data_IF_402306099196
#
_entry.id   IF_402306099196
#
_cell.length_a   1.000
_cell.length_b   1.000
_cell.length_c   1.000
_cell.angle_alpha   90.00
_cell.angle_beta   90.00
_cell.angle_gamma   90.00
#
_symmetry.space_group_name_H-M   'P 1'
#
loop_
_entity.id
_entity.type
_entity.pdbx_description
1 polymer ?
#
# COMPACT_ATOMS: atom_id res chain seq x y z
N UNK A 1 -4.25 -9.81 -17.58
CA UNK A 1 -3.68 -9.98 -16.47
C UNK A 1 -2.36 -8.94 -16.39
N UNK A 2 -2.19 -8.11 -15.79
CA UNK A 2 -0.50 -8.27 -15.97
C UNK A 2 0.51 -8.69 -14.98
N UNK A 3 0.46 -9.18 -13.69
CA UNK A 3 1.29 -9.37 -12.97
C UNK A 3 1.44 -10.77 -12.72
N UNK A 4 1.53 -11.93 -13.57
CA UNK A 4 1.78 -13.51 -13.52
C UNK A 4 1.25 -13.74 -11.69
N UNK A 5 1.10 -14.98 -11.64
CA UNK A 5 1.16 -15.24 -9.66
C UNK A 5 2.20 -15.46 -9.66
N UNK A 6 2.05 -15.15 -7.43
CA UNK A 6 3.43 -14.82 -7.12
C UNK A 6 3.49 -13.69 -6.63
N UNK A 7 3.50 -12.76 -7.81
CA UNK A 7 4.32 -11.52 -7.79
C UNK A 7 3.32 -10.59 -6.58
N UNK A 8 4.38 -9.30 -6.49
CA UNK A 8 3.74 -8.48 -5.22
C UNK A 8 3.74 -7.15 -6.12
N UNK A 9 2.34 -6.85 -5.47
CA UNK A 9 1.51 -5.29 -6.13
C UNK A 9 1.84 -4.54 -4.87
N UNK A 10 2.48 -3.47 -4.72
CA UNK A 10 2.90 -2.32 -3.84
C UNK A 10 1.86 -1.10 -4.03
N UNK A 11 1.26 -0.94 -2.49
CA UNK A 11 0.50 -0.05 -2.58
C UNK A 11 1.15 1.03 -1.12
N UNK A 12 1.18 2.47 -1.27
CA UNK A 12 1.25 3.48 -0.68
C UNK A 12 0.51 4.46 -0.10
N UNK A 13 -0.51 5.37 0.70
CA UNK A 13 -0.86 6.25 0.87
C UNK A 13 -1.31 6.97 2.35
N UNK A 14 -1.01 8.18 2.21
CA UNK A 14 -1.05 9.29 3.71
C UNK A 14 -2.95 9.61 3.24
N UNK A 15 -3.65 9.23 2.79
CA UNK A 15 -4.74 10.05 2.43
C UNK A 15 -5.78 9.01 3.18
N UNK A 16 -6.79 9.47 4.47
CA UNK A 16 -7.58 8.56 5.21
C UNK A 16 -8.71 7.81 3.89
N UNK A 17 -9.06 8.19 3.66
CA UNK A 17 -10.51 8.28 2.26
C UNK A 17 -9.71 6.99 1.35
N UNK A 18 -8.67 7.27 0.76
CA UNK A 18 -7.78 6.47 -0.10
C UNK A 18 -7.39 4.78 0.79
N UNK A 19 -6.95 5.25 1.60
CA UNK A 19 -6.18 4.01 3.00
C UNK A 19 -7.72 3.40 3.13
N UNK A 20 -8.86 3.85 3.38
CA UNK A 20 -10.13 3.11 3.62
C UNK A 20 -10.64 2.04 2.63
N UNK A 21 -10.55 3.10 1.31
CA UNK A 21 -11.27 2.47 0.07
C UNK A 21 -10.11 0.57 -0.41
N UNK A 22 -8.35 1.11 0.41
CA UNK A 22 -7.67 0.30 -0.17
C UNK A 22 -8.30 -1.16 0.30
N UNK A 23 -8.30 -1.11 1.86
CA UNK A 23 -8.55 -1.99 2.84
C UNK A 23 -10.19 -2.65 2.08
N UNK A 24 -11.35 -1.56 2.20
CA UNK A 24 -13.12 -2.67 1.50
C UNK A 24 -12.51 -3.13 -0.06
N UNK A 25 -12.00 -2.63 -0.95
CA UNK A 25 -12.07 -3.46 -2.09
C UNK A 25 -10.59 -4.31 -2.40
N UNK A 26 -9.56 -4.63 -1.52
CA UNK A 26 -8.17 -5.67 -1.14
C UNK A 26 -9.29 -6.79 -0.03
N UNK A 27 -10.41 -6.52 0.60
CA UNK A 27 -10.70 -7.72 1.86
C UNK A 27 -12.23 -8.33 0.90
N UNK A 28 -12.93 -7.27 -0.28
CA UNK A 28 -13.94 -7.96 -0.77
C UNK A 28 -13.54 -8.87 -1.96
N UNK A 29 -12.11 -9.05 -2.33
CA UNK A 29 -11.44 -10.15 -3.76
C UNK A 29 -10.59 -11.42 -3.08
N UNK A 30 -10.24 -12.15 -3.69
CA UNK A 30 -9.73 -13.30 -3.56
C UNK A 30 -8.71 -13.42 -4.51
N UNK A 31 -7.70 -12.71 -5.08
CA UNK A 31 -6.79 -12.79 -6.58
C UNK A 31 -5.43 -12.29 -5.93
N UNK A 32 -5.75 -11.47 -4.86
CA UNK A 32 -4.74 -10.89 -3.84
C UNK A 32 -4.45 -11.66 -2.23
N UNK A 33 -3.49 -11.87 -1.56
CA UNK A 33 -3.37 -11.90 -0.23
C UNK A 33 -2.37 -10.59 0.34
N UNK A 34 -2.61 -10.10 1.55
CA UNK A 34 -1.88 -9.32 2.32
C UNK A 34 -0.66 -10.11 2.67
N UNK A 35 0.37 -9.36 2.33
CA UNK A 35 1.69 -10.19 2.66
C UNK A 35 2.27 -9.10 3.70
N UNK A 36 2.08 -8.03 3.19
CA UNK A 36 2.33 -6.63 4.80
C UNK A 36 1.42 -5.71 4.67
N UNK A 37 1.40 -5.24 6.24
CA UNK A 37 0.76 -3.42 5.77
C UNK A 37 1.82 -3.39 7.09
N UNK A 38 2.46 -1.89 6.99
CA UNK A 38 3.23 -0.92 7.65
C UNK A 38 3.17 0.75 7.54
N UNK A 39 3.11 1.08 8.73
CA UNK A 39 3.56 2.73 8.78
C UNK A 39 4.32 3.04 8.35
N UNK A 40 5.76 2.52 8.41
CA UNK A 40 6.98 3.24 7.69
C UNK A 40 7.67 2.77 6.71
N UNK A 41 8.38 3.48 6.06
CA UNK A 41 8.93 3.15 4.29
C UNK A 41 9.53 1.56 4.94
N UNK A 42 9.18 0.90 3.67
CA UNK A 42 10.02 -0.53 3.91
C UNK A 42 11.03 0.44 3.20
N UNK A 43 12.59 -0.54 3.55
CA UNK A 43 13.68 -0.52 2.69
C UNK A 43 13.46 -1.31 1.35
N UNK A 44 14.05 -0.58 0.35
CA UNK A 44 13.82 -0.65 -1.35
C UNK A 44 12.71 0.09 -1.79
N UNK A 45 12.04 0.42 -1.08
CA UNK A 45 11.09 1.55 -1.51
C UNK A 45 11.47 3.30 -1.89
N UNK A 46 11.22 3.44 -2.90
CA UNK A 46 12.12 4.91 -3.10
C UNK A 46 11.25 5.89 -2.45
N UNK A 47 11.58 7.05 -2.02
CA UNK A 47 10.80 7.99 -1.37
C UNK A 47 10.38 9.16 -2.57
N UNK A 48 9.20 9.42 -1.75
CA UNK A 48 8.44 10.31 -2.57
C UNK A 48 8.04 11.54 -2.19
N UNK A 49 8.15 12.47 -2.94
CA UNK A 49 7.34 14.24 -2.09
C UNK A 49 6.39 14.25 -1.93
N UNK A 50 5.57 13.42 -1.78
CA UNK A 50 4.13 13.21 -1.41
C UNK A 50 4.31 12.67 0.27
N UNK A 51 5.64 11.56 0.23
CA UNK A 51 5.79 11.09 1.41
C UNK A 51 6.34 12.56 2.50
N UNK A 52 7.10 12.86 1.92
CA UNK A 52 7.90 14.12 2.58
C UNK A 52 6.84 15.29 3.59
N UNK A 53 5.65 15.56 1.80
CA UNK A 53 4.54 16.33 2.50
C UNK A 53 3.53 15.95 3.63
N UNK A 54 3.24 14.44 3.19
CA UNK A 54 2.80 13.69 4.35
C UNK A 54 2.55 13.72 5.65
N UNK A 55 4.35 13.58 5.62
CA UNK A 55 4.61 13.52 7.60
C UNK A 55 5.30 15.10 7.81
N UNK A 56 5.53 15.88 7.24
CA UNK A 56 5.10 17.55 7.36
C UNK A 56 4.29 17.75 8.00
N UNK A 57 2.99 17.31 6.92
CA UNK A 57 1.47 17.21 7.80
C UNK A 57 0.56 16.42 8.73
N UNK A 58 1.83 15.77 9.58
CA UNK A 58 1.48 15.11 10.62
C UNK A 58 0.31 13.93 9.81
N UNK A 59 0.52 13.20 8.65
CA UNK A 59 -0.71 12.51 8.24
C UNK A 59 0.47 11.31 8.01
N UNK A 60 -0.37 10.01 8.44
CA UNK A 60 0.32 8.76 8.86
C UNK A 60 0.25 8.19 7.44
N UNK A 61 1.25 7.65 7.24
CA UNK A 61 1.22 6.92 5.82
C UNK A 61 0.93 5.56 6.13
N UNK A 62 0.34 4.74 5.00
CA UNK A 62 0.35 3.08 5.28
C UNK A 62 1.25 2.69 4.06
N UNK A 63 1.65 1.42 3.78
CA UNK A 63 2.41 0.69 3.05
C UNK A 63 2.44 -0.29 3.03
N UNK A 64 1.50 -0.83 1.98
CA UNK A 64 0.81 -2.76 1.56
C UNK A 64 1.69 -3.33 0.30
N UNK A 65 2.08 -4.54 0.95
CA UNK A 65 2.39 -5.44 -0.15
C UNK A 65 1.32 -6.58 -0.20
N UNK A 66 1.03 -6.50 -1.78
CA UNK A 66 -0.22 -7.53 -1.69
C UNK A 66 0.27 -8.75 -2.34
N UNK A 67 0.27 -10.10 -2.63
CA UNK A 67 0.99 -11.05 -3.53
C UNK A 67 -0.40 -11.92 -4.07
N UNK A 68 -0.34 -11.61 -5.51
CA UNK A 68 -1.16 -12.45 -6.38
C UNK A 68 -0.95 -13.93 -6.00
N UNK A 69 -2.20 -14.24 -6.38
CA UNK A 69 -2.63 -15.41 -6.34
C UNK A 69 -2.72 -16.28 -7.73
#
# INVERSE_FOLDING_TARGET
>A
RALKPGAIWRIASDDPTYQAWVRDCMGAQEFFALESLVETRPAGWSPTRYEAKALREGRQPLYWEWRRR
#
